data_IF_775797136425
#
_entry.id   IF_775797136425
#
_cell.length_a   1.000
_cell.length_b   1.000
_cell.length_c   1.000
_cell.angle_alpha   90.00
_cell.angle_beta   90.00
_cell.angle_gamma   90.00
#
_symmetry.space_group_name_H-M   'P 1'
#
loop_
_entity.id
_entity.type
_entity.pdbx_description
1 polymer ?
#
# COMPACT_ATOMS: atom_id res chain seq x y z
N UNK A 1 9.96 9.26 -6.96
CA UNK A 1 9.07 10.13 -7.04
C UNK A 1 10.22 11.58 -7.25
N UNK A 2 9.73 12.19 -7.57
CA UNK A 2 9.76 13.56 -7.75
C UNK A 2 9.39 14.61 -6.63
N UNK A 3 10.51 15.26 -6.10
CA UNK A 3 10.52 16.04 -4.81
C UNK A 3 9.00 16.72 -4.89
N UNK A 4 9.03 17.00 -5.86
CA UNK A 4 7.74 18.66 -6.11
C UNK A 4 6.52 18.07 -5.59
N UNK A 5 6.63 16.40 -6.74
CA UNK A 5 4.91 15.91 -6.61
C UNK A 5 5.20 15.64 -5.06
N UNK A 6 6.11 14.94 -4.40
CA UNK A 6 6.13 14.30 -3.03
C UNK A 6 5.76 15.41 -1.80
N UNK A 7 6.20 17.00 -2.32
CA UNK A 7 5.44 18.15 -1.56
C UNK A 7 3.93 18.12 -1.58
N UNK A 8 3.73 18.11 -2.99
CA UNK A 8 2.14 18.69 -2.72
C UNK A 8 1.32 17.85 -2.68
N UNK A 9 1.47 16.07 -2.68
CA UNK A 9 0.70 15.11 -1.71
C UNK A 9 0.89 15.61 -0.40
N UNK A 10 2.27 15.64 0.03
CA UNK A 10 1.96 16.08 1.71
C UNK A 10 1.11 17.13 2.06
N UNK A 11 1.36 18.04 1.40
CA UNK A 11 -0.01 19.29 1.77
C UNK A 11 -1.06 19.14 1.88
N UNK A 12 -1.47 17.77 0.48
CA UNK A 12 -2.87 17.54 0.65
C UNK A 12 -2.95 16.81 1.72
N UNK A 13 -2.32 15.93 2.29
CA UNK A 13 -2.55 15.13 3.26
C UNK A 13 -2.63 15.54 4.43
N UNK A 14 -1.75 16.84 4.70
CA UNK A 14 -1.58 17.63 6.01
C UNK A 14 -2.88 18.28 6.45
N UNK A 15 -3.72 18.92 5.07
CA UNK A 15 -5.07 19.16 4.81
C UNK A 15 -6.09 18.45 4.70
N UNK A 16 -5.75 17.12 4.63
CA UNK A 16 -6.77 16.15 4.82
C UNK A 16 -7.48 15.92 3.92
N UNK A 17 -6.74 16.27 2.87
CA UNK A 17 -7.83 16.93 1.68
C UNK A 17 -7.95 15.77 0.55
N UNK A 18 -8.58 14.34 1.11
CA UNK A 18 -8.07 13.09 0.13
C UNK A 18 -9.11 13.11 -0.53
N UNK A 19 -10.10 13.97 -0.95
CA UNK A 19 -11.26 13.96 -1.69
C UNK A 19 -10.62 14.71 -2.75
N UNK A 20 -9.84 15.28 -2.72
CA UNK A 20 -9.62 16.26 -4.21
C UNK A 20 -8.84 15.54 -5.35
N UNK A 21 -9.50 15.68 -6.66
CA UNK A 21 -9.04 14.47 -7.40
C UNK A 21 -7.28 14.77 -7.77
N UNK A 22 -7.03 15.93 -7.68
CA UNK A 22 -5.28 16.22 -7.74
C UNK A 22 -4.33 15.14 -7.00
N UNK A 23 -5.06 15.01 -5.62
CA UNK A 23 -4.32 13.94 -4.73
C UNK A 23 -4.21 12.54 -5.65
N UNK A 24 -5.14 11.63 -6.28
CA UNK A 24 -4.94 10.61 -6.88
C UNK A 24 -4.18 10.55 -8.21
N UNK A 25 -4.53 12.06 -8.91
CA UNK A 25 -3.45 12.40 -10.44
C UNK A 25 -2.23 12.39 -10.08
N UNK A 26 -1.86 12.65 -8.92
CA UNK A 26 -0.01 12.41 -8.50
C UNK A 26 0.40 11.74 -7.75
N UNK A 27 -0.44 10.44 -7.02
CA UNK A 27 -0.61 9.23 -6.80
C UNK A 27 -0.54 8.20 -7.51
N UNK A 28 -1.69 7.87 -9.05
CA UNK A 28 -1.60 7.07 -9.78
C UNK A 28 -0.12 6.84 -10.76
N UNK A 29 0.18 7.67 -11.51
CA UNK A 29 1.23 7.76 -12.01
C UNK A 29 2.93 7.58 -11.74
N UNK A 30 2.65 8.38 -10.34
CA UNK A 30 3.99 8.80 -9.79
C UNK A 30 4.29 6.90 -8.58
N UNK A 31 2.90 6.79 -8.10
CA UNK A 31 3.42 5.71 -6.93
C UNK A 31 2.65 4.11 -7.73
N UNK A 32 1.27 4.38 -8.41
CA UNK A 32 0.21 3.13 -7.99
C UNK A 32 0.80 2.56 -9.60
N UNK A 33 0.99 3.17 -10.69
CA UNK A 33 1.93 2.64 -11.41
C UNK A 33 2.81 1.97 -11.43
N UNK A 34 3.76 2.29 -10.53
CA UNK A 34 5.19 2.14 -9.86
C UNK A 34 5.23 1.17 -9.28
N UNK A 35 3.98 0.76 -8.41
CA UNK A 35 4.47 0.12 -7.03
C UNK A 35 3.12 -0.86 -6.95
N UNK A 36 1.65 -0.99 -7.24
CA UNK A 36 0.67 -1.32 -7.23
C UNK A 36 0.49 -2.29 -8.57
N UNK A 37 -0.01 -1.50 -9.54
CA UNK A 37 -0.50 -2.33 -10.45
C UNK A 37 0.67 -2.07 -12.17
N UNK A 38 1.92 -2.19 -12.18
CA UNK A 38 2.55 -2.10 -13.65
C UNK A 38 2.24 -1.85 -14.46
N UNK A 39 0.83 -2.53 -15.12
CA UNK A 39 0.52 -2.70 -16.31
C UNK A 39 0.47 -1.07 -16.90
N UNK A 40 0.35 -1.33 -18.25
CA UNK A 40 -0.42 0.32 -19.51
C UNK A 40 -1.64 0.31 -19.05
N UNK A 41 -2.16 -0.74 -18.93
CA UNK A 41 -3.85 -0.75 -18.90
C UNK A 41 -3.63 -1.81 -17.73
N UNK A 42 -4.59 -1.12 -16.55
CA UNK A 42 -5.34 -2.04 -15.64
C UNK A 42 -5.90 -3.27 -15.67
N UNK A 43 -5.73 -4.38 -15.46
CA UNK A 43 -6.47 -5.16 -16.16
C UNK A 43 -8.51 -4.74 -15.46
N UNK A 44 -9.08 -5.91 -15.77
CA UNK A 44 -10.48 -5.66 -15.59
C UNK A 44 -10.78 -6.00 -13.90
N UNK A 45 -10.43 -6.94 -13.63
CA UNK A 45 -10.77 -7.67 -12.03
C UNK A 45 -10.06 -6.58 -11.53
N UNK A 46 -9.06 -5.85 -11.50
CA UNK A 46 -8.47 -4.71 -10.99
C UNK A 46 -9.13 -3.53 -10.77
N UNK A 47 -9.63 -3.00 -12.13
CA UNK A 47 -10.74 -2.08 -11.71
C UNK A 47 -11.83 -2.01 -11.60
N UNK A 48 -12.47 -3.63 -11.23
CA UNK A 48 -13.81 -3.93 -10.73
C UNK A 48 -13.89 -3.52 -9.11
N UNK A 49 -12.28 -4.70 -8.75
CA UNK A 49 -11.88 -4.19 -7.31
C UNK A 49 -11.96 -3.11 -6.83
N UNK A 50 -10.92 -2.14 -7.09
CA UNK A 50 -11.54 -0.73 -6.49
C UNK A 50 -12.60 0.13 -6.55
N UNK A 51 -13.57 -0.39 -8.00
CA UNK A 51 -14.90 0.50 -7.79
C UNK A 51 -16.15 0.02 -6.80
N UNK A 52 -15.34 -1.19 -6.45
CA UNK A 52 -16.66 -1.67 -4.71
C UNK A 52 -15.27 -1.51 -3.53
N UNK A 53 -14.48 -0.68 -3.81
CA UNK A 53 -13.72 -0.37 -2.02
C UNK A 53 -14.74 0.28 -1.35
N UNK A 54 -15.00 0.17 -0.11
CA UNK A 54 -15.15 0.96 0.74
C UNK A 54 -14.39 2.05 1.13
N UNK A 55 -14.73 3.27 0.72
CA UNK A 55 -13.73 4.44 1.11
C UNK A 55 -13.52 4.48 2.40
N UNK A 56 -14.94 4.98 3.53
CA UNK A 56 -15.24 5.17 4.62
C UNK A 56 -13.97 3.92 5.53
N UNK A 57 -14.31 2.04 4.93
CA UNK A 57 -13.48 1.51 5.93
C UNK A 57 -12.57 1.40 5.96
N UNK A 58 -11.73 1.91 4.63
CA UNK A 58 -10.38 1.76 4.22
C UNK A 58 -9.49 2.85 5.10
N UNK A 59 -10.12 4.07 5.10
CA UNK A 59 -10.02 5.50 5.07
C UNK A 59 -9.35 4.99 6.62
N UNK A 60 -10.62 4.50 7.35
CA UNK A 60 -10.63 4.09 8.87
C UNK A 60 -9.56 2.85 9.00
N UNK A 61 -9.34 2.42 8.49
CA UNK A 61 -7.79 0.98 8.87
C UNK A 61 -6.82 1.31 8.49
N UNK A 62 -7.10 1.59 7.26
CA UNK A 62 -5.69 1.69 6.30
C UNK A 62 -5.12 3.04 6.93
N UNK A 63 -5.81 3.63 6.22
CA UNK A 63 -5.61 5.34 5.34
C UNK A 63 -5.55 5.76 4.55
N UNK A 64 -6.02 7.09 4.10
CA UNK A 64 -6.13 7.71 3.09
C UNK A 64 -5.66 7.00 1.46
N UNK A 65 -5.01 6.12 1.70
CA UNK A 65 -4.18 6.05 -0.38
C UNK A 65 -3.28 4.73 0.42
N UNK A 66 -3.05 3.97 -0.40
CA UNK A 66 -1.82 2.73 -0.67
C UNK A 66 -0.03 3.73 -0.22
N UNK A 67 -0.06 5.36 -0.53
CA UNK A 67 1.07 6.16 0.08
C UNK A 67 1.51 6.05 1.31
N UNK A 68 0.72 5.82 2.10
CA UNK A 68 0.85 5.95 3.70
C UNK A 68 -0.10 5.47 4.63
N UNK A 69 0.32 4.72 5.65
CA UNK A 69 -0.70 4.28 6.55
C UNK A 69 -0.92 5.39 7.68
N UNK A 70 -2.05 5.68 8.23
CA UNK A 70 -2.60 6.31 9.45
C UNK A 70 -3.98 6.24 10.11
N UNK A 71 -4.45 5.12 9.54
CA UNK A 71 -5.38 4.22 9.96
C UNK A 71 -5.60 3.16 11.46
N UNK A 72 -5.58 2.96 11.90
CA UNK A 72 -6.37 1.78 12.68
C UNK A 72 -4.88 0.38 12.78
N UNK A 73 -4.71 0.15 11.66
CA UNK A 73 -3.83 -0.97 11.67
C UNK A 73 -2.41 0.34 11.79
N UNK A 74 -1.88 1.53 12.12
CA UNK A 74 -0.51 2.13 11.85
C UNK A 74 0.20 1.33 12.42
N UNK A 75 -0.15 0.77 13.51
CA UNK A 75 0.42 -0.18 15.00
C UNK A 75 0.68 -1.30 14.97
N UNK A 76 -0.51 -1.65 14.05
CA UNK A 76 -0.78 -3.36 13.61
C UNK A 76 0.52 -4.19 13.93
N UNK A 77 0.98 -4.97 14.63
CA UNK A 77 2.05 -5.84 14.10
C UNK A 77 2.00 -7.23 15.04
N UNK A 78 2.01 -8.40 13.64
CA UNK A 78 1.75 -9.88 14.76
C UNK A 78 3.22 -10.78 14.23
N UNK A 79 4.21 -9.88 14.49
CA UNK A 79 5.29 -10.23 14.21
C UNK A 79 6.11 -11.79 15.13
N UNK A 80 5.43 -11.41 16.70
CA UNK A 80 5.77 -12.53 17.21
C UNK A 80 5.00 -13.77 17.36
N UNK A 81 3.74 -13.67 16.39
CA UNK A 81 3.26 -14.97 16.65
C UNK A 81 3.24 -15.89 15.14
N UNK A 82 4.34 -15.15 14.47
CA UNK A 82 4.58 -16.25 13.06
C UNK A 82 5.23 -17.52 13.58
N UNK A 83 5.55 -17.96 14.87
CA UNK A 83 5.88 -19.44 15.31
C UNK A 83 5.09 -19.82 15.45
N UNK A 84 3.82 -19.68 15.58
CA UNK A 84 2.15 -20.12 15.25
C UNK A 84 2.02 -21.00 14.22
N UNK A 85 2.57 -20.58 12.92
CA UNK A 85 2.55 -21.23 11.60
C UNK A 85 3.04 -22.71 11.38
N UNK A 86 2.34 -23.48 11.76
CA UNK A 86 3.19 -24.71 11.55
C UNK A 86 3.39 -25.37 10.04
N UNK A 87 2.59 -25.18 9.36
CA UNK A 87 2.48 -25.87 7.79
C UNK A 87 3.64 -25.23 6.69
N UNK A 88 3.63 -26.13 5.93
CA UNK A 88 4.31 -25.45 4.79
C UNK A 88 4.08 -24.07 3.63
N UNK A 89 4.53 -23.12 3.78
CA UNK A 89 3.94 -21.88 3.69
C UNK A 89 5.25 -20.84 2.54
N UNK A 90 4.29 -20.27 1.56
CA UNK A 90 4.89 -20.14 0.04
C UNK A 90 5.34 -18.58 0.92
N UNK A 91 6.47 -17.81 0.48
CA UNK A 91 6.18 -16.15 1.21
C UNK A 91 6.55 -15.94 -0.75
N UNK A 92 6.26 -14.99 -1.20
CA UNK A 92 5.68 -14.36 -2.91
C UNK A 92 6.53 -13.10 -2.26
N UNK A 93 7.17 -12.16 -3.37
CA UNK A 93 7.64 -11.04 -2.70
C UNK A 93 8.20 -10.59 -4.21
N UNK A 94 8.19 -9.19 -4.80
CA UNK A 94 8.19 -8.61 -6.14
C UNK A 94 9.60 -7.53 -5.75
N UNK A 95 10.43 -6.94 -6.93
CA UNK A 95 11.05 -5.98 -6.50
C UNK A 95 10.66 -4.59 -6.75
N UNK A 96 9.48 -4.13 -6.82
CA UNK A 96 9.02 -2.69 -7.35
C UNK A 96 7.46 -3.16 -6.67
N UNK A 97 7.41 -3.78 -5.12
CA UNK A 97 6.57 -3.84 -4.38
C UNK A 97 5.99 -2.70 -3.69
N UNK A 98 4.81 -2.48 -3.28
CA UNK A 98 4.85 -0.94 -1.69
C UNK A 98 5.43 -1.44 -0.63
N UNK A 99 5.68 -3.17 -0.46
CA UNK A 99 6.01 -3.40 0.85
C UNK A 99 7.97 -3.84 0.42
N UNK A 100 9.02 -3.62 1.32
CA UNK A 100 10.32 -3.53 1.00
C UNK A 100 10.61 -4.80 1.09
N UNK A 101 11.82 -4.84 0.06
CA UNK A 101 12.17 -6.28 0.26
C UNK A 101 12.78 -6.42 1.58
N UNK A 102 13.49 -5.46 2.62
CA UNK A 102 13.82 -5.71 4.01
C UNK A 102 12.65 -6.88 4.20
N UNK A 103 12.03 -6.16 4.29
CA UNK A 103 10.41 -6.74 5.21
C UNK A 103 10.32 -8.07 4.56
N UNK A 104 10.21 -8.73 3.23
CA UNK A 104 9.92 -9.84 3.17
C UNK A 104 11.02 -10.86 3.49
N UNK A 105 12.42 -10.42 3.65
CA UNK A 105 13.40 -11.10 3.69
C UNK A 105 13.41 -11.46 5.20
N UNK A 106 12.92 -10.58 6.48
CA UNK A 106 12.66 -10.60 7.38
C UNK A 106 11.92 -11.80 7.95
N UNK A 107 11.01 -11.85 6.89
CA UNK A 107 9.82 -13.35 7.21
C UNK A 107 10.26 -14.55 6.65
N UNK A 108 11.08 -14.26 5.49
CA UNK A 108 11.65 -15.89 5.35
C UNK A 108 12.25 -16.56 6.56
N UNK A 109 13.08 -15.62 7.36
CA UNK A 109 14.34 -16.07 8.03
C UNK A 109 13.49 -16.56 9.41
N UNK A 110 12.04 -16.53 9.83
CA UNK A 110 11.19 -16.63 11.04
C UNK A 110 11.38 -18.63 11.41
N UNK A 111 11.72 -19.32 10.23
CA UNK A 111 12.14 -20.72 10.34
C UNK A 111 13.60 -20.67 11.07
N UNK A 112 13.88 -20.86 12.08
CA UNK A 112 14.94 -21.18 13.14
C UNK A 112 14.85 -20.82 14.15
#
# INVERSE_FOLDING_TARGET
>A
MKPEILAEIRALEAKKDFENPRYMELLIPNFYQKHLCRLKEWPDSFNRAIKHVNGEIYTLMQGPSEFGISGRLAKWDIKKRHHEISIPTLMIGAKYDTMEDQHILLWRNIKN
#
